data_IF_293312390960
#
_entry.id   IF_293312390960
#
_cell.length_a   1.000
_cell.length_b   1.000
_cell.length_c   1.000
_cell.angle_alpha   90.00
_cell.angle_beta   90.00
_cell.angle_gamma   90.00
#
_symmetry.space_group_name_H-M   'P 1'
#
loop_
_entity.id
_entity.type
_entity.pdbx_description
1 polymer ?
#
# COMPACT_ATOMS: atom_id res chain seq x y z
N UNK A 1 3.98 -5.74 2.07
CA UNK A 1 3.65 -5.77 1.25
C UNK A 1 3.59 -7.74 0.40
N UNK A 2 2.85 -8.83 0.41
CA UNK A 2 2.97 -9.57 0.04
C UNK A 2 2.49 -9.89 -1.88
N UNK A 3 2.24 -8.86 -2.45
CA UNK A 3 1.90 -8.67 -4.11
C UNK A 3 2.47 -7.68 -4.26
N UNK A 4 2.89 -7.18 -5.02
CA UNK A 4 3.23 -5.63 -6.13
C UNK A 4 2.78 -6.00 -7.61
N UNK A 5 1.86 -5.51 -8.58
CA UNK A 5 1.25 -5.87 -9.58
C UNK A 5 1.29 -4.64 -10.50
N UNK A 6 1.53 -4.41 -11.60
CA UNK A 6 1.23 -3.43 -12.76
C UNK A 6 0.27 -3.20 -12.94
N UNK A 7 -0.35 -2.02 -12.61
CA UNK A 7 -1.49 -1.55 -13.09
C UNK A 7 -1.89 -0.36 -14.54
N UNK A 8 -2.03 -1.75 -15.71
CA UNK A 8 -1.58 -0.49 -16.76
C UNK A 8 -3.15 0.53 -17.27
N UNK A 9 -4.54 -0.17 -16.41
CA UNK A 9 -5.61 0.27 -16.66
C UNK A 9 -6.15 1.58 -16.10
N UNK A 10 -5.11 2.01 -15.36
CA UNK A 10 -5.04 3.24 -14.44
C UNK A 10 -4.41 4.39 -15.34
N UNK A 11 -5.09 5.17 -15.25
CA UNK A 11 -4.77 6.78 -15.72
C UNK A 11 -3.70 7.10 -15.61
N UNK A 12 -3.48 7.14 -13.87
CA UNK A 12 -1.92 7.54 -13.36
C UNK A 12 -1.06 6.44 -13.18
N UNK A 13 0.19 5.98 -13.47
CA UNK A 13 0.70 5.27 -13.32
C UNK A 13 0.87 4.41 -11.72
N UNK A 14 0.21 3.42 -11.44
CA UNK A 14 0.23 2.90 -10.05
C UNK A 14 0.64 1.38 -9.81
N UNK A 15 1.13 1.24 -8.69
CA UNK A 15 1.21 -0.09 -8.55
C UNK A 15 -0.33 -0.36 -8.08
N UNK A 16 -0.94 -2.25 -8.22
CA UNK A 16 -1.61 -2.96 -7.30
C UNK A 16 -0.82 -3.56 -6.12
N UNK A 17 -1.61 -3.39 -4.95
CA UNK A 17 -0.99 -3.93 -3.80
C UNK A 17 -1.81 -4.81 -3.08
N UNK A 18 -1.15 -6.21 -2.78
CA UNK A 18 -2.07 -6.69 -1.56
C UNK A 18 -0.45 -6.89 -0.84
N UNK A 19 -1.47 -6.43 0.26
CA UNK A 19 -0.71 -6.47 1.60
C UNK A 19 -1.23 -6.97 2.87
N UNK A 20 -0.41 -7.75 3.78
CA UNK A 20 -1.13 -8.91 4.70
C UNK A 20 -1.19 -7.92 6.02
N UNK A 21 -2.21 -7.63 6.58
CA UNK A 21 -2.28 -7.02 8.06
C UNK A 21 -2.52 -8.21 9.47
N UNK A 22 -2.34 -8.78 8.94
CA UNK A 22 -2.39 -9.91 10.16
C UNK A 22 -3.61 -10.56 10.05
N UNK A 23 -3.82 -11.80 11.03
CA UNK A 23 -4.84 -12.97 10.90
C UNK A 23 -5.74 -12.07 11.11
N UNK A 24 -6.19 -11.01 11.68
CA UNK A 24 -7.89 -10.64 12.05
C UNK A 24 -8.49 -9.80 10.99
N UNK A 25 -7.68 -8.58 10.18
CA UNK A 25 -7.86 -8.55 8.93
C UNK A 25 -7.70 -8.80 7.71
N UNK A 26 -6.73 -9.54 7.85
CA UNK A 26 -6.39 -10.91 6.76
C UNK A 26 -5.70 -9.60 5.41
N UNK A 27 -5.34 -10.50 4.18
CA UNK A 27 -4.67 -9.35 3.43
C UNK A 27 -5.72 -8.64 2.60
N UNK A 28 -5.58 -7.38 2.34
CA UNK A 28 -6.54 -6.18 1.75
C UNK A 28 -5.71 -5.84 0.19
N UNK A 29 -6.66 -5.39 -0.83
CA UNK A 29 -5.76 -4.68 -1.97
C UNK A 29 -5.74 -3.38 -1.63
N UNK A 30 -5.22 -2.78 -2.25
CA UNK A 30 -4.55 -1.50 -2.72
C UNK A 30 -4.18 -1.24 -3.83
N UNK A 31 -4.32 0.67 -4.42
CA UNK A 31 -3.69 0.74 -5.48
C UNK A 31 -3.43 2.21 -4.87
N UNK A 32 -1.57 2.70 -5.47
CA UNK A 32 -0.90 3.58 -4.78
C UNK A 32 -0.11 3.47 -5.87
N UNK A 33 0.23 5.32 -5.91
CA UNK A 33 0.31 5.62 -7.12
C UNK A 33 2.17 6.26 -6.95
N UNK A 34 2.62 5.06 -6.26
CA UNK A 34 4.28 4.79 -5.63
C UNK A 34 4.92 4.40 -6.96
N UNK A 35 5.27 4.48 -8.18
CA UNK A 35 5.97 3.66 -9.05
C UNK A 35 7.30 3.87 -9.20
N UNK A 36 7.51 5.11 -8.33
CA UNK A 36 9.24 5.86 -8.34
C UNK A 36 9.83 4.75 -7.32
N UNK A 37 9.33 3.70 -6.43
CA UNK A 37 9.41 2.73 -6.17
C UNK A 37 9.69 1.34 -7.01
N UNK A 38 10.30 0.72 -6.62
CA UNK A 38 10.80 -0.67 -7.68
C UNK A 38 10.01 -1.81 -6.83
N UNK A 39 9.43 -2.60 -7.84
CA UNK A 39 8.10 -3.77 -7.44
C UNK A 39 9.64 -4.37 -5.84
N UNK A 40 10.79 -4.67 -6.19
CA UNK A 40 11.77 -5.04 -5.08
C UNK A 40 11.78 -4.35 -3.89
N UNK A 41 11.72 -2.98 -4.35
CA UNK A 41 11.67 -2.46 -2.74
C UNK A 41 10.81 -2.43 -2.09
N UNK A 42 9.44 -2.67 -2.51
CA UNK A 42 8.24 -2.83 -1.81
C UNK A 42 7.74 -4.46 -1.11
N UNK A 43 8.13 -5.21 -2.13
CA UNK A 43 7.95 -6.75 -1.82
C UNK A 43 8.82 -7.27 -0.45
N UNK A 44 8.06 -8.05 0.27
CA UNK A 44 7.96 -7.62 1.73
C UNK A 44 8.18 -6.79 3.49
N UNK A 45 7.93 -5.38 2.34
CA UNK A 45 8.01 -4.29 3.61
C UNK A 45 6.89 -4.19 4.22
N UNK A 46 7.07 -3.77 5.19
CA UNK A 46 6.14 -3.15 6.61
C UNK A 46 5.88 -1.73 5.99
N UNK A 47 4.51 -1.79 6.14
CA UNK A 47 3.97 0.06 5.63
C UNK A 47 3.02 0.30 6.49
N UNK A 48 2.58 1.57 6.25
CA UNK A 48 1.27 1.78 7.51
C UNK A 48 0.06 2.04 6.37
N UNK A 49 -0.93 1.73 6.73
CA UNK A 49 -2.40 1.71 6.26
C UNK A 49 -3.08 2.01 6.98
N UNK A 50 -4.28 2.88 6.26
CA UNK A 50 -5.81 3.00 7.08
C UNK A 50 -6.74 2.07 6.63
N UNK A 51 -7.20 1.10 7.21
CA UNK A 51 -8.33 0.17 6.77
C UNK A 51 -9.82 0.09 6.71
N UNK A 52 -10.05 1.50 7.77
CA UNK A 52 -11.56 1.60 8.21
C UNK A 52 -11.87 2.51 7.38
N UNK A 53 -11.67 2.19 6.08
CA UNK A 53 -12.51 3.65 4.64
C UNK A 53 -13.51 2.53 3.93
N UNK A 54 -14.09 3.26 3.30
CA UNK A 54 -15.00 3.02 2.16
C UNK A 54 -14.22 2.68 0.93
N UNK A 55 -14.30 0.88 0.35
CA UNK A 55 -13.05 0.72 -0.63
C UNK A 55 -13.68 1.75 -2.05
N UNK A 56 -12.93 1.52 -2.57
CA UNK A 56 -13.06 2.71 -4.00
C UNK A 56 -12.60 1.87 -5.11
N UNK A 57 -13.23 2.42 -6.04
CA UNK A 57 -13.09 1.26 -6.81
C UNK A 57 -12.23 2.24 -8.20
N UNK A 58 -11.39 1.50 -8.67
CA UNK A 58 -10.42 2.43 -9.96
C UNK A 58 -10.06 1.20 -11.10
N UNK A 59 -10.65 1.50 -11.91
CA UNK A 59 -10.59 1.33 -13.27
C UNK A 59 -10.99 -0.63 -12.88
N UNK A 60 -12.28 -1.01 -12.58
CA UNK A 60 -12.31 -2.07 -12.00
C UNK A 60 -11.54 -2.71 -11.34
N UNK A 61 -10.46 -1.90 -10.37
CA UNK A 61 -9.78 -2.65 -9.35
C UNK A 61 -10.26 -1.80 -7.80
N UNK A 62 -10.72 -2.67 -7.32
CA UNK A 62 -11.32 -2.25 -5.46
C UNK A 62 -10.24 -2.22 -4.72
N UNK A 63 -9.87 -1.10 -4.50
CA UNK A 63 -8.93 -0.37 -3.25
C UNK A 63 -9.49 -0.38 -1.67
N UNK A 64 -9.25 -1.12 -1.31
CA UNK A 64 -10.03 -1.72 0.10
C UNK A 64 -9.18 -0.78 0.92
N UNK A 65 -7.94 -0.28 0.76
CA UNK A 65 -7.27 0.18 2.31
C UNK A 65 -6.06 1.27 1.30
N UNK A 66 -5.81 2.07 2.69
CA UNK A 66 -4.77 3.52 1.65
C UNK A 66 -3.38 3.39 2.71
N UNK A 67 -2.73 2.75 1.74
CA UNK A 67 -1.08 3.14 1.81
C UNK A 67 -0.55 4.14 2.29
N UNK A 68 -0.13 4.41 3.63
CA UNK A 68 0.26 6.44 4.20
C UNK A 68 1.92 6.66 3.56
N UNK A 69 1.49 7.60 3.34
CA UNK A 69 3.24 7.94 2.94
C UNK A 69 3.17 9.69 3.09
N UNK A 70 4.51 10.34 3.55
CA UNK A 70 4.64 11.46 3.51
C UNK A 70 4.85 12.19 1.93
N UNK A 71 3.74 13.24 1.96
CA UNK A 71 4.36 14.12 0.46
C UNK A 71 5.75 14.73 0.84
N UNK A 72 6.38 14.55 -0.58
CA UNK A 72 7.72 15.06 -0.06
C UNK A 72 8.03 15.67 -1.84
N UNK A 73 8.37 17.03 -1.99
CA UNK A 73 8.92 18.12 -3.12
C UNK A 73 9.43 17.22 -3.70
N UNK A 74 10.83 16.80 -3.15
CA UNK A 74 11.71 16.45 -3.76
C UNK A 74 11.41 14.76 -4.26
N UNK A 75 10.51 13.90 -3.58
CA UNK A 75 11.37 11.98 -3.44
C UNK A 75 9.31 11.53 -3.51
N UNK A 76 8.54 12.90 -3.91
CA UNK A 76 7.51 11.87 -3.96
C UNK A 76 6.71 11.89 -2.80
N UNK A 77 6.11 10.78 -3.18
CA UNK A 77 5.04 9.65 -1.57
C UNK A 77 6.49 9.21 -1.17
N UNK A 78 6.38 9.04 0.62
CA UNK A 78 7.65 8.75 0.81
C UNK A 78 7.12 7.70 1.91
N UNK A 79 6.74 6.19 1.64
CA UNK A 79 6.31 6.22 2.37
C UNK A 79 6.39 5.48 4.25
N UNK A 80 5.75 5.31 4.73
CA UNK A 80 5.55 5.67 6.46
C UNK A 80 6.07 3.99 6.87
N UNK A 81 6.83 3.74 7.67
CA UNK A 81 7.87 2.11 7.93
C UNK A 81 7.32 2.27 9.60
N UNK A 82 7.01 1.25 10.11
CA UNK A 82 7.78 1.15 11.35
C UNK A 82 8.46 1.37 11.61
N UNK A 83 9.44 1.63 12.57
CA UNK A 83 11.28 1.68 12.78
C UNK A 83 11.93 0.27 13.38
N UNK A 84 10.59 -0.67 13.77
CA UNK A 84 11.40 -1.74 14.19
C UNK A 84 10.09 -2.98 13.38
N UNK A 85 10.64 -4.11 13.32
CA UNK A 85 9.40 -5.06 12.48
C UNK A 85 8.32 -5.91 13.37
N UNK A 86 7.59 -4.60 13.11
CA UNK A 86 6.49 -4.84 14.30
C UNK A 86 5.50 -6.24 13.49
N UNK A 87 4.69 -6.73 14.35
CA UNK A 87 3.89 -7.61 13.47
C UNK A 87 3.00 -7.38 12.61
N UNK A 88 2.54 -7.51 11.43
CA UNK A 88 1.25 -7.41 10.64
C UNK A 88 0.53 -7.37 11.04
N UNK A 89 -0.74 -6.27 11.14
CA UNK A 89 -2.31 -6.07 11.81
C UNK A 89 -1.53 -5.25 12.96
N UNK A 90 -0.57 -4.81 13.56
CA UNK A 90 -0.35 -4.11 14.77
C UNK A 90 -1.04 -2.69 14.29
N UNK A 91 -1.64 -2.80 15.51
CA UNK A 91 -2.30 -1.28 15.65
C UNK A 91 -1.78 -0.05 15.74
N UNK A 92 -2.27 1.48 14.87
CA UNK A 92 -0.99 2.38 15.24
C UNK A 92 -2.26 3.15 16.16
N UNK A 93 -1.42 3.71 17.24
CA UNK A 93 -1.76 4.15 18.31
C UNK A 93 -1.53 5.98 18.23
#
# INVERSE_FOLDING_TARGET
>A
MVSVDEFPEARVPAWKLRIDFGPEIGIKRSSAQITHYSREELLGTLVVGCVNLTPRVIARFTSEVLVMGALDDVHGVVLLRPDKDAAPGSRIA
#
